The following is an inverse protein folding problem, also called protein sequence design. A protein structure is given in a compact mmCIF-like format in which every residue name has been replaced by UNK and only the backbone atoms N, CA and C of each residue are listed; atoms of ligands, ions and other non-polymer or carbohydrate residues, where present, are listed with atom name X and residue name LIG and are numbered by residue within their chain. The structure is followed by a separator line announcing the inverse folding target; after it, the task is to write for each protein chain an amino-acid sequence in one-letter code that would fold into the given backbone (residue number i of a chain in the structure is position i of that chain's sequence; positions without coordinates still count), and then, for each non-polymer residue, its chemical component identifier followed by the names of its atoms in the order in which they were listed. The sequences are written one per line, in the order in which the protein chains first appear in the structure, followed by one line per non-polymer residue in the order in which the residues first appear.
data_IF_525339908942
#
_entry.id   IF_525339908942
#
_cell.length_a   1.000
_cell.length_b   1.000
_cell.length_c   1.000
_cell.angle_alpha   90.00
_cell.angle_beta   90.00
_cell.angle_gamma   90.00
#
_symmetry.space_group_name_H-M   'P 1'
#
loop_
_entity.id
_entity.type
_entity.pdbx_description
1 polymer ?
#
# COMPACT_ATOMS: atom_id res chain seq x y z
N UNK A 1 0.56 -3.63 11.77
CA UNK A 1 -0.33 -3.77 13.54
C UNK A 1 0.15 -5.41 14.12
N UNK A 2 0.36 -5.83 13.21
CA UNK A 2 0.39 -7.44 13.64
C UNK A 2 1.88 -7.60 14.36
N UNK A 3 3.24 -7.34 14.00
CA UNK A 3 4.31 -6.88 14.56
C UNK A 3 3.91 -6.23 16.43
N UNK A 4 3.42 -5.50 16.23
CA UNK A 4 2.97 -5.17 18.22
C UNK A 4 2.55 -5.52 18.77
N UNK A 5 1.30 -6.60 18.20
CA UNK A 5 0.31 -7.34 19.03
C UNK A 5 1.28 -8.98 18.94
N UNK A 6 2.45 -9.06 18.44
CA UNK A 6 3.02 -10.44 18.57
C UNK A 6 4.59 -10.46 18.90
N UNK A 7 5.26 -8.94 19.09
CA UNK A 7 6.46 -9.05 19.55
C UNK A 7 7.16 -9.63 20.78
N UNK A 8 6.14 -9.41 22.04
CA UNK A 8 6.91 -9.71 23.04
C UNK A 8 5.97 -11.10 23.58
N UNK A 9 4.78 -11.69 23.06
CA UNK A 9 4.02 -12.59 23.63
C UNK A 9 3.99 -13.20 22.36
N UNK A 10 3.66 -14.97 22.51
CA UNK A 10 3.34 -15.98 21.35
C UNK A 10 1.47 -15.77 21.28
N UNK A 11 0.66 -16.04 20.51
CA UNK A 11 -0.56 -15.88 20.35
C UNK A 11 -0.76 -17.06 19.41
N UNK A 12 -2.30 -17.52 19.45
CA UNK A 12 -3.02 -18.19 18.56
C UNK A 12 -3.66 -16.84 17.77
N UNK A 13 -4.04 -17.51 16.46
CA UNK A 13 -4.37 -16.46 15.40
C UNK A 13 -4.91 -17.33 14.59
N UNK A 14 -6.55 -16.78 14.22
CA UNK A 14 -7.26 -16.57 13.54
C UNK A 14 -7.32 -15.90 12.47
N UNK A 15 -6.66 -16.82 11.33
CA UNK A 15 -6.39 -16.08 9.60
C UNK A 15 -7.68 -16.33 9.05
N UNK A 16 -8.78 -15.46 9.13
CA UNK A 16 -9.91 -15.77 8.42
C UNK A 16 -10.23 -14.43 7.06
N UNK A 17 -10.92 -14.92 6.24
CA UNK A 17 -11.24 -14.31 4.99
C UNK A 17 -13.13 -14.31 4.92
N UNK A 18 -13.81 -13.51 4.34
CA UNK A 18 -14.69 -13.55 3.97
C UNK A 18 -15.44 -14.33 3.18
N UNK A 19 -16.14 -14.68 2.40
CA UNK A 19 -16.64 -15.23 0.95
C UNK A 19 -17.27 -14.29 0.63
N UNK A 20 -16.88 -14.08 -1.03
CA UNK A 20 -17.76 -13.17 -1.83
C UNK A 20 -17.67 -11.85 -1.25
N UNK A 21 -17.16 -11.13 -0.55
CA UNK A 21 -17.51 -9.79 0.54
C UNK A 21 -18.37 -9.09 0.12
N UNK A 22 -17.94 -8.78 -1.42
CA UNK A 22 -18.79 -7.21 -1.86
C UNK A 22 -19.91 -7.80 -2.91
N UNK A 23 -20.08 -9.32 -3.35
CA UNK A 23 -21.51 -10.00 -4.02
C UNK A 23 -22.85 -10.51 -2.83
N UNK A 24 -22.47 -10.82 -1.73
CA UNK A 24 -23.28 -11.03 -1.12
C UNK A 24 -23.82 -9.71 0.34
N UNK A 25 -23.46 -8.89 0.07
CA UNK A 25 -24.06 -7.54 0.79
C UNK A 25 -25.41 -7.77 0.94
N UNK A 26 -26.13 -8.24 2.28
CA UNK A 26 -27.58 -7.55 2.25
C UNK A 26 -27.82 -5.86 1.91
N UNK A 27 -28.64 -5.61 0.70
CA UNK A 27 -28.59 -3.98 0.64
C UNK A 27 -29.42 -3.79 1.83
N UNK A 28 -30.49 -3.96 2.63
CA UNK A 28 -30.94 -3.43 3.53
C UNK A 28 -30.30 -3.22 4.62
N UNK A 29 -29.51 -4.09 5.05
CA UNK A 29 -28.74 -4.49 6.30
C UNK A 29 -27.24 -3.22 6.08
N UNK A 30 -26.79 -3.03 5.01
CA UNK A 30 -26.33 -1.88 4.46
C UNK A 30 -26.41 -0.76 4.37
N UNK A 31 -28.07 -0.25 4.27
CA UNK A 31 -28.37 0.96 3.89
C UNK A 31 -28.94 1.37 5.36
N UNK A 32 -29.41 0.81 6.18
CA UNK A 32 -29.38 0.78 7.75
C UNK A 32 -28.42 1.05 8.27
N UNK A 33 -27.50 0.81 7.84
CA UNK A 33 -25.94 0.78 8.27
C UNK A 33 -25.58 2.20 8.62
N UNK A 34 -26.10 2.62 6.76
CA UNK A 34 -25.18 3.94 6.15
C UNK A 34 -25.94 5.18 7.03
N UNK A 35 -26.74 5.13 7.60
CA UNK A 35 -27.64 5.99 8.37
C UNK A 35 -27.76 7.08 7.75
N UNK A 36 -28.39 7.39 6.36
CA UNK A 36 -28.15 8.62 5.19
C UNK A 36 -29.37 9.44 5.41
N UNK A 37 -29.43 10.57 4.59
CA UNK A 37 -30.78 11.18 3.78
C UNK A 37 -31.13 10.27 3.11
N UNK A 38 -33.21 10.35 2.65
CA UNK A 38 -34.04 9.68 2.31
C UNK A 38 -33.70 9.41 0.78
N UNK A 39 -32.93 10.82 -0.12
CA UNK A 39 -32.35 10.72 -0.72
C UNK A 39 -31.16 9.90 -1.99
N UNK A 40 -30.20 10.67 -0.82
CA UNK A 40 -28.70 9.66 -1.08
C UNK A 40 -29.10 8.00 -0.92
N UNK A 41 -30.30 7.61 0.02
CA UNK A 41 -30.70 6.07 0.49
C UNK A 41 -31.22 5.57 -0.75
N UNK A 42 -31.70 6.58 -1.13
CA UNK A 42 -32.56 6.14 -2.82
C UNK A 42 -31.58 5.52 -3.99
N UNK A 43 -30.90 6.70 -4.41
CA UNK A 43 -29.54 6.84 -5.05
C UNK A 43 -28.95 5.50 -4.94
N UNK A 44 -28.47 5.44 -3.89
CA UNK A 44 -27.42 4.15 -3.78
C UNK A 44 -28.18 2.70 -3.81
N UNK A 45 -29.99 2.71 -3.08
CA UNK A 45 -30.22 1.43 -3.28
C UNK A 45 -30.22 1.62 -4.92
N UNK A 46 -30.46 2.47 -5.69
CA UNK A 46 -30.84 2.32 -7.04
C UNK A 46 -29.38 1.38 -7.55
N UNK A 47 -28.28 1.97 -7.43
CA UNK A 47 -26.93 1.53 -7.64
C UNK A 47 -27.10 0.10 -7.40
N UNK A 48 -27.31 -0.06 -6.09
CA UNK A 48 -27.23 -1.57 -5.81
C UNK A 48 -27.57 -2.54 -6.65
N UNK A 49 -28.99 -2.13 -7.20
CA UNK A 49 -29.81 -2.90 -7.48
C UNK A 49 -29.81 -2.65 -9.29
N UNK A 50 -28.54 -2.09 -9.84
CA UNK A 50 -28.26 -1.89 -10.86
C UNK A 50 -27.49 -3.30 -11.24
N UNK A 51 -28.62 -4.25 -12.37
CA UNK A 51 -28.04 -5.35 -12.50
C UNK A 51 -26.80 -5.27 -13.42
N UNK A 52 -26.18 -6.56 -13.48
CA UNK A 52 -25.12 -6.77 -14.83
C UNK A 52 -25.60 -7.37 -16.26
N UNK A 53 -24.83 -6.22 -16.93
CA UNK A 53 -24.88 -6.71 -18.80
C UNK A 53 -24.16 -7.25 -18.93
N UNK A 54 -24.09 -9.45 -19.25
CA UNK A 54 -23.08 -10.00 -19.81
C UNK A 54 -23.14 -10.90 -21.01
N UNK A 55 -22.45 -10.52 -22.01
CA UNK A 55 -22.73 -10.51 -23.68
C UNK A 55 -24.17 -10.57 -24.02
N UNK A 56 -24.87 -9.40 -23.22
CA UNK A 56 -26.50 -8.96 -23.94
C UNK A 56 -27.32 -9.84 -23.13
N UNK A 57 -27.41 -10.31 -22.68
CA UNK A 57 -27.91 -10.95 -21.10
C UNK A 57 -28.16 -10.22 -20.19
N UNK A 58 -28.98 -9.27 -19.71
CA UNK A 58 -29.00 -8.38 -17.92
C UNK A 58 -29.60 -9.45 -17.36
N UNK A 59 -28.71 -9.71 -16.04
CA UNK A 59 -28.80 -10.17 -14.72
C UNK A 59 -29.13 -9.59 -13.80
N UNK A 60 -30.44 -9.38 -12.79
CA UNK A 60 -30.94 -8.78 -11.83
C UNK A 60 -29.91 -8.97 -10.88
N UNK A 61 -29.59 -7.92 -9.55
CA UNK A 61 -28.71 -8.06 -8.70
C UNK A 61 -29.65 -7.80 -7.32
N UNK A 62 -29.96 -8.72 -6.83
CA UNK A 62 -30.39 -9.21 -5.48
C UNK A 62 -29.98 -8.62 -4.38
N UNK A 63 -28.38 -9.14 -4.41
CA UNK A 63 -27.38 -8.94 -2.92
C UNK A 63 -26.10 -8.27 -3.95
N UNK A 64 -25.52 -7.96 -2.86
CA UNK A 64 -23.83 -7.05 -3.25
C UNK A 64 -23.96 -6.00 -3.84
N UNK A 65 -22.74 -5.45 -4.17
CA UNK A 65 -22.05 -4.38 -5.04
C UNK A 65 -21.14 -4.21 -5.94
N UNK A 66 -21.72 -3.61 -6.82
CA UNK A 66 -21.10 -3.97 -8.18
C UNK A 66 -19.97 -3.78 -8.27
N UNK A 67 -19.12 -4.75 -8.57
CA UNK A 67 -17.86 -4.82 -8.21
C UNK A 67 -17.17 -3.88 -9.31
N UNK A 68 -15.74 -2.93 -9.41
CA UNK A 68 -16.06 -2.22 -10.20
C UNK A 68 -16.32 -0.53 -10.05
N UNK A 69 -16.89 -0.28 -9.11
CA UNK A 69 -17.77 0.96 -8.72
C UNK A 69 -16.77 1.74 -8.01
N UNK A 70 -16.43 2.27 -8.10
CA UNK A 70 -15.84 3.46 -7.51
C UNK A 70 -16.12 3.65 -5.93
N UNK A 71 -17.67 3.52 -5.88
CA UNK A 71 -17.88 3.85 -4.47
C UNK A 71 -18.26 2.37 -3.50
N UNK A 72 -17.67 0.99 -4.11
CA UNK A 72 -18.27 -0.10 -4.09
C UNK A 72 -17.15 -0.52 -2.58
N UNK A 73 -15.86 -0.03 -2.09
CA UNK A 73 -14.82 -0.22 -1.57
C UNK A 73 -15.00 0.45 -0.06
N UNK A 74 -15.70 1.91 -0.37
CA UNK A 74 -16.50 2.47 0.67
C UNK A 74 -17.73 1.74 1.45
N UNK A 75 -18.52 1.05 0.92
CA UNK A 75 -19.67 0.61 1.29
C UNK A 75 -19.53 -0.82 1.78
N UNK A 76 -18.64 -1.91 0.99
CA UNK A 76 -17.71 -2.50 1.87
C UNK A 76 -17.07 -2.45 3.01
N UNK A 77 -16.35 -1.45 3.45
CA UNK A 77 -16.07 -0.81 4.59
C UNK A 77 -16.74 -0.25 5.67
N UNK A 78 -18.25 0.25 5.05
CA UNK A 78 -19.14 0.61 5.97
C UNK A 78 -20.18 -0.79 6.48
N UNK A 79 -20.26 -1.92 5.36
CA UNK A 79 -20.76 -3.25 5.47
C UNK A 79 -19.88 -3.34 6.91
N UNK A 80 -18.64 -3.41 6.96
CA UNK A 80 -17.79 -4.47 7.60
C UNK A 80 -17.48 -3.64 9.63
N UNK A 81 -17.85 -2.39 9.23
CA UNK A 81 -17.96 -1.41 10.55
C UNK A 81 -18.20 -1.79 11.48
N UNK A 82 -17.77 -1.65 12.84
CA UNK A 82 -18.15 -2.36 14.11
C UNK A 82 -18.28 -3.36 14.25
N UNK A 83 -17.41 -4.85 13.47
CA UNK A 83 -16.95 -5.76 13.56
C UNK A 83 -16.06 -5.91 14.72
N UNK A 84 -14.79 -4.56 14.69
CA UNK A 84 -13.60 -4.55 15.45
C UNK A 84 -14.51 -3.96 17.00
N UNK A 85 -15.76 -3.38 17.63
CA UNK A 85 -16.71 -3.30 18.60
C UNK A 85 -17.19 -4.42 18.96
N UNK A 86 -17.91 -5.59 17.74
CA UNK A 86 -18.15 -6.63 18.51
C UNK A 86 -17.28 -7.47 19.19
N UNK A 87 -16.10 -7.85 18.92
CA UNK A 87 -14.90 -8.35 19.48
C UNK A 87 -14.39 -7.25 20.73
N UNK A 88 -14.48 -6.21 20.74
CA UNK A 88 -14.32 -5.08 22.27
C UNK A 88 -15.13 -5.23 23.08
N UNK A 89 -16.17 -5.47 22.82
CA UNK A 89 -17.39 -5.70 23.51
C UNK A 89 -17.36 -6.89 24.44
N UNK A 90 -17.48 -8.27 23.69
CA UNK A 90 -16.73 -9.57 24.07
C UNK A 90 -15.41 -9.65 25.14
N UNK A 91 -14.42 -8.97 24.69
CA UNK A 91 -13.38 -8.54 24.96
C UNK A 91 -13.58 -7.56 26.65
N UNK A 92 -14.75 -7.11 26.94
CA UNK A 92 -15.34 -6.50 28.01
C UNK A 92 -16.17 -7.44 29.08
N UNK A 93 -16.85 -8.89 27.92
CA UNK A 93 -17.27 -9.67 29.10
C UNK A 93 -16.88 -10.04 29.63
N UNK A 94 -15.53 -10.78 29.52
CA UNK A 94 -14.08 -11.92 29.77
C UNK A 94 -13.73 -11.42 31.13
N UNK A 95 -14.05 -12.03 32.30
CA UNK A 95 -13.60 -12.16 33.55
C UNK A 95 -12.22 -11.79 33.67
N UNK A 96 -12.30 -10.78 35.16
CA UNK A 96 -10.25 -9.70 34.66
C UNK A 96 -10.72 -8.43 34.55
N UNK A 97 -9.37 -8.06 34.17
CA UNK A 97 -9.17 -6.76 34.05
C UNK A 97 -9.52 -6.07 32.21
N UNK A 98 -11.01 -5.06 32.15
CA UNK A 98 -11.68 -5.01 31.03
C UNK A 98 -10.52 -4.47 30.36
N UNK A 99 -9.25 -3.35 30.54
CA UNK A 99 -9.01 -3.09 29.58
C UNK A 99 -7.58 -3.75 29.16
N UNK A 100 -7.13 -4.57 30.36
CA UNK A 100 -6.27 -5.68 29.87
C UNK A 100 -6.46 -6.58 28.49
N UNK A 101 -7.77 -6.78 29.21
CA UNK A 101 -8.89 -7.87 27.86
C UNK A 101 -8.73 -7.17 26.68
N UNK A 102 -9.18 -6.22 26.43
CA UNK A 102 -9.05 -5.36 25.57
C UNK A 102 -7.84 -5.28 24.58
N UNK A 103 -7.19 -4.96 25.19
CA UNK A 103 -5.43 -5.46 24.79
C UNK A 103 -4.77 -6.00 24.34
N UNK A 104 -5.35 -7.43 25.17
CA UNK A 104 -4.98 -8.92 24.75
C UNK A 104 -5.55 -9.34 23.50
N UNK A 105 -6.65 -8.92 23.25
CA UNK A 105 -7.64 -9.69 21.89
C UNK A 105 -7.19 -8.61 20.96
N UNK A 106 -6.39 -8.99 19.50
CA UNK A 106 -5.97 -8.02 18.54
C UNK A 106 -6.61 -8.27 16.99
N UNK A 107 -7.99 -7.92 16.67
CA UNK A 107 -8.15 -7.25 15.33
C UNK A 107 -7.71 -6.56 14.63
N UNK A 108 -6.94 -7.09 13.36
CA UNK A 108 -5.95 -6.34 12.42
C UNK A 108 -7.01 -6.70 11.25
N UNK A 109 -7.84 -6.14 10.29
CA UNK A 109 -8.92 -5.85 9.34
C UNK A 109 -8.00 -4.83 8.47
N UNK A 110 -8.26 -6.02 6.71
CA UNK A 110 -7.60 -5.14 5.57
C UNK A 110 -9.07 -5.16 4.64
N UNK A 111 -9.46 -4.71 4.77
CA UNK A 111 -11.11 -4.49 3.57
C UNK A 111 -11.68 -6.02 4.05
N UNK A 112 -11.83 -7.21 3.47
CA UNK A 112 -12.76 -8.33 3.90
C UNK A 112 -11.60 -9.77 4.49
N UNK A 113 -10.54 -9.42 4.45
CA UNK A 113 -9.15 -10.44 4.56
C UNK A 113 -9.12 -9.56 6.50
N UNK A 114 -9.12 -10.76 7.55
CA UNK A 114 -8.96 -10.19 8.72
C UNK A 114 -7.87 -11.35 9.95
N UNK A 115 -7.26 -10.76 10.57
CA UNK A 115 -7.07 -11.27 11.83
C UNK A 115 -6.85 -11.42 12.86
N UNK A 116 -7.26 -12.29 13.69
CA UNK A 116 -7.40 -11.89 15.50
C UNK A 116 -6.47 -12.94 16.21
N UNK A 117 -6.05 -12.27 17.31
CA UNK A 117 -4.68 -12.46 17.84
C UNK A 117 -5.11 -12.53 19.71
N UNK A 118 -5.02 -13.70 20.27
CA UNK A 118 -5.32 -13.92 21.54
C UNK A 118 -4.15 -14.96 21.73
N UNK A 119 -4.04 -14.86 23.51
CA UNK A 119 -3.59 -15.96 24.20
C UNK A 119 -3.59 -17.03 23.97
N UNK A 120 -5.00 -17.55 24.19
CA UNK A 120 -5.81 -18.67 24.47
C UNK A 120 -6.51 -18.86 22.58
N UNK A 121 -6.34 -20.33 22.74
CA UNK A 121 -6.85 -20.67 21.51
C UNK A 121 -8.59 -20.98 21.68
N UNK A 122 -9.33 -21.42 22.92
CA UNK A 122 -10.39 -21.17 23.03
C UNK A 122 -11.04 -20.11 22.53
N UNK A 123 -10.37 -18.72 23.11
CA UNK A 123 -11.17 -17.41 23.24
C UNK A 123 -11.31 -17.54 21.44
N UNK A 124 -9.98 -17.66 20.65
CA UNK A 124 -10.08 -17.66 18.75
C UNK A 124 -11.39 -18.32 18.25
N UNK A 125 -11.72 -19.22 19.04
CA UNK A 125 -12.83 -20.29 18.71
C UNK A 125 -14.20 -19.82 18.96
N UNK A 126 -14.33 -18.76 20.28
CA UNK A 126 -15.45 -17.87 20.81
C UNK A 126 -15.43 -17.17 19.93
N UNK A 127 -14.55 -16.04 19.44
CA UNK A 127 -14.03 -15.36 18.60
C UNK A 127 -14.70 -15.32 16.75
N UNK A 128 -14.51 -16.71 16.65
CA UNK A 128 -14.91 -16.99 15.32
C UNK A 128 -16.21 -17.10 15.09
N UNK A 129 -16.96 -18.02 16.15
CA UNK A 129 -18.22 -17.90 16.54
C UNK A 129 -19.24 -16.60 16.57
N UNK A 130 -18.54 -15.80 17.26
CA UNK A 130 -19.37 -14.50 17.60
C UNK A 130 -18.91 -13.65 16.49
N UNK A 131 -18.06 -13.26 15.43
CA UNK A 131 -17.74 -13.44 14.28
C UNK A 131 -19.14 -13.86 13.49
N UNK A 132 -19.04 -14.95 13.08
CA UNK A 132 -20.05 -15.75 12.22
C UNK A 132 -21.33 -15.49 12.62
N UNK A 133 -21.37 -14.91 13.87
CA UNK A 133 -23.09 -14.69 14.13
C UNK A 133 -23.19 -13.53 13.46
N UNK A 134 -21.93 -12.36 13.86
CA UNK A 134 -22.31 -11.12 13.32
C UNK A 134 -22.52 -10.69 11.94
N UNK A 135 -21.62 -11.11 11.00
CA UNK A 135 -21.62 -11.27 9.50
C UNK A 135 -22.95 -11.97 8.80
N UNK A 136 -23.92 -12.53 9.97
CA UNK A 136 -25.04 -13.47 9.17
C UNK A 136 -25.95 -12.49 8.65
N UNK A 137 -25.96 -10.69 10.07
CA UNK A 137 -26.53 -10.38 9.86
C UNK A 137 -26.23 -9.28 8.56
N UNK A 138 -25.30 -9.35 8.48
CA UNK A 138 -24.62 -8.49 7.08
C UNK A 138 -24.95 -9.71 5.74
N UNK A 139 -25.43 -10.55 6.04
CA UNK A 139 -25.91 -11.69 4.92
C UNK A 139 -24.33 -12.09 4.72
N UNK A 140 -23.51 -12.06 4.96
CA UNK A 140 -22.06 -12.25 5.11
C UNK A 140 -21.59 -13.92 5.80
N UNK A 141 -20.42 -14.60 5.02
CA UNK A 141 -20.13 -15.79 5.45
C UNK A 141 -18.60 -15.94 5.46
N UNK A 142 -18.07 -16.52 6.74
CA UNK A 142 -16.59 -16.79 6.51
C UNK A 142 -16.17 -17.94 5.90
N UNK A 143 -15.16 -17.83 5.22
CA UNK A 143 -14.79 -19.00 3.97
C UNK A 143 -14.27 -20.03 4.18
N UNK A 144 -14.35 -20.88 4.77
CA UNK A 144 -13.83 -22.11 5.68
C UNK A 144 -12.55 -22.91 4.89
N UNK A 145 -12.82 -22.91 3.60
CA UNK A 145 -11.13 -23.08 3.07
C UNK A 145 -10.05 -22.29 2.95
N UNK A 146 -10.25 -21.07 3.89
CA UNK A 146 -9.43 -20.01 3.98
C UNK A 146 -9.18 -19.83 5.51
N UNK A 147 -10.06 -19.75 5.99
CA UNK A 147 -10.34 -19.92 7.43
C UNK A 147 -9.44 -20.95 8.81
N UNK A 148 -8.45 -20.33 9.22
CA UNK A 148 -7.48 -21.01 9.75
C UNK A 148 -7.05 -20.81 11.29
N UNK A 149 -7.18 -21.72 12.18
CA UNK A 149 -6.09 -21.15 13.44
C UNK A 149 -5.19 -21.84 13.54
N UNK A 150 -4.28 -20.88 13.48
CA UNK A 150 -2.71 -21.21 13.81
C UNK A 150 -1.87 -20.09 14.61
N UNK A 151 -0.59 -21.14 15.13
CA UNK A 151 -0.01 -20.31 16.00
C UNK A 151 0.94 -19.59 15.53
N UNK A 152 1.57 -18.36 16.12
CA UNK A 152 2.67 -17.37 15.70
C UNK A 152 4.08 -18.26 15.74
N UNK A 153 4.18 -19.55 15.97
CA UNK A 153 5.63 -20.14 15.63
C UNK A 153 5.56 -20.90 14.56
N UNK A 154 4.20 -21.42 14.11
CA UNK A 154 3.85 -22.02 13.05
C UNK A 154 4.13 -21.37 11.77
N UNK A 155 3.36 -19.55 12.52
CA UNK A 155 3.83 -18.55 11.30
C UNK A 155 2.15 -18.58 10.44
N UNK A 156 1.88 -17.63 9.60
CA UNK A 156 0.59 -17.40 9.09
C UNK A 156 0.86 -16.36 7.88
N UNK A 157 0.31 -16.39 7.11
CA UNK A 157 0.28 -15.65 5.57
C UNK A 157 -0.97 -14.61 5.73
N UNK A 158 -0.58 -13.19 5.71
CA UNK A 158 -1.47 -12.35 5.41
C UNK A 158 -1.19 -11.53 4.80
N UNK A 159 -1.98 -10.76 3.53
CA UNK A 159 -1.28 -9.43 2.62
C UNK A 159 -0.43 -9.43 1.81
N UNK A 160 -0.31 -11.11 1.69
CA UNK A 160 1.66 -11.68 0.89
C UNK A 160 2.51 -11.71 2.39
N UNK A 161 2.56 -11.07 3.09
CA UNK A 161 3.50 -11.13 4.04
C UNK A 161 3.26 -12.44 5.29
N UNK A 162 4.67 -13.80 5.19
CA UNK A 162 4.54 -14.54 5.81
C UNK A 162 5.26 -14.12 7.54
N UNK A 163 4.00 -13.86 8.68
CA UNK A 163 4.63 -13.19 9.63
C UNK A 163 4.76 -14.84 10.60
N UNK A 164 6.19 -15.29 11.05
CA UNK A 164 6.59 -16.06 12.03
C UNK A 164 7.21 -15.67 13.15
N UNK A 165 7.21 -16.42 14.68
CA UNK A 165 7.47 -15.76 15.25
C UNK A 165 8.69 -17.19 15.47
N UNK A 166 9.42 -16.57 16.13
CA UNK A 166 10.95 -17.29 16.86
C UNK A 166 11.58 -17.35 18.10
N UNK A 167 11.26 -18.41 19.37
CA UNK A 167 12.13 -18.29 20.08
C UNK A 167 13.79 -18.47 20.25
N UNK A 168 13.59 -17.03 21.30
CA UNK A 168 15.49 -16.96 20.97
C UNK A 168 15.64 -17.00 22.67
N UNK A 169 16.73 -17.98 23.04
CA UNK A 169 17.64 -18.33 23.97
C UNK A 169 17.96 -20.24 24.45
N UNK A 170 19.13 -20.19 23.48
CA UNK A 170 20.48 -21.10 24.47
C UNK A 170 21.70 -20.51 24.61
N UNK A 171 21.99 -19.57 24.27
CA UNK A 171 23.76 -18.86 25.10
C UNK A 171 23.44 -17.99 25.07
N UNK A 172 22.32 -16.81 25.28
CA UNK A 172 22.19 -15.53 25.34
C UNK A 172 21.47 -15.18 26.67
N UNK A 173 21.64 -14.18 27.61
CA UNK A 173 20.72 -14.32 29.09
C UNK A 173 19.62 -13.79 29.11
N UNK A 174 19.09 -13.72 27.71
CA UNK A 174 17.52 -12.98 27.70
C UNK A 174 16.66 -14.00 26.81
N UNK A 175 15.88 -14.85 27.82
CA UNK A 175 14.79 -15.46 26.92
C UNK A 175 13.51 -14.37 26.61
N UNK A 176 13.60 -15.13 25.06
CA UNK A 176 12.33 -13.71 24.37
C UNK A 176 12.00 -14.25 22.94
N UNK A 177 11.37 -13.19 22.05
CA UNK A 177 10.61 -14.13 20.87
C UNK A 177 11.69 -12.93 19.94
N UNK A 178 11.36 -13.54 18.96
CA UNK A 178 11.72 -12.66 17.49
C UNK A 178 11.18 -13.09 16.44
N UNK A 179 10.29 -11.81 16.56
CA UNK A 179 9.41 -11.64 15.25
C UNK A 179 10.34 -11.68 13.88
N UNK A 180 9.97 -12.06 12.87
CA UNK A 180 10.25 -11.74 11.80
C UNK A 180 9.24 -11.80 10.65
N UNK A 181 8.84 -10.72 9.78
CA UNK A 181 7.93 -10.56 8.50
C UNK A 181 8.80 -10.73 7.39
N UNK A 182 8.27 -11.43 7.03
CA UNK A 182 9.22 -11.42 5.18
C UNK A 182 8.12 -11.44 3.82
N UNK A 183 8.24 -11.65 2.78
CA UNK A 183 7.63 -11.93 1.68
C UNK A 183 7.14 -13.17 1.97
N UNK A 184 6.19 -13.66 1.56
CA UNK A 184 5.52 -14.70 1.30
C UNK A 184 6.12 -15.46 0.31
N UNK A 185 5.86 -17.05 0.33
CA UNK A 185 6.70 -17.98 -0.83
C UNK A 185 6.53 -17.69 -2.09
N UNK A 186 4.61 -17.74 -1.95
CA UNK A 186 3.72 -17.76 -3.01
C UNK A 186 3.88 -16.58 -3.75
N UNK A 187 4.48 -15.20 -3.05
CA UNK A 187 4.10 -13.81 -3.71
C UNK A 187 5.89 -13.59 -4.03
N UNK A 188 6.63 -14.09 -3.72
CA UNK A 188 7.73 -14.38 -4.33
C UNK A 188 8.11 -14.89 -5.58
N UNK A 189 7.02 -16.24 -5.70
CA UNK A 189 7.11 -17.23 -6.95
C UNK A 189 6.25 -16.79 -8.09
N UNK A 190 5.35 -15.71 -7.96
CA UNK A 190 4.83 -15.35 -8.94
C UNK A 190 5.24 -13.56 -9.22
N UNK A 191 6.24 -13.24 -8.59
CA UNK A 191 7.19 -11.96 -9.02
C UNK A 191 8.13 -12.45 -9.65
N UNK A 192 8.38 -13.74 -9.04
CA UNK A 192 9.64 -14.08 -10.22
C UNK A 192 9.38 -14.87 -11.54
N UNK A 193 8.12 -15.24 -11.67
CA UNK A 193 7.58 -15.92 -12.46
C UNK A 193 7.38 -14.54 -13.73
N UNK A 194 6.69 -13.81 -12.97
CA UNK A 194 6.40 -12.34 -13.96
C UNK A 194 7.52 -12.11 -14.63
N UNK A 195 8.50 -11.79 -13.86
CA UNK A 195 10.36 -11.04 -14.10
C UNK A 195 10.24 -12.38 -15.15
N UNK A 196 10.51 -13.59 -14.87
CA UNK A 196 10.73 -14.74 -16.28
C UNK A 196 10.14 -14.72 -17.23
N UNK A 197 8.81 -14.58 -16.89
CA UNK A 197 7.82 -14.60 -18.46
C UNK A 197 8.42 -13.14 -19.35
N UNK A 198 8.40 -12.15 -18.34
CA UNK A 198 8.68 -10.97 -19.15
C UNK A 198 10.15 -11.13 -20.27
N UNK A 199 11.17 -11.73 -19.61
CA UNK A 199 12.22 -11.57 -20.27
C UNK A 199 12.03 -12.87 -21.57
N UNK A 200 11.43 -13.72 -21.22
CA UNK A 200 11.16 -14.57 -22.48
C UNK A 200 10.37 -14.28 -23.45
N UNK A 201 9.53 -13.46 -23.32
CA UNK A 201 8.79 -12.71 -24.12
C UNK A 201 9.35 -11.65 -24.87
N UNK A 202 10.32 -10.93 -24.50
CA UNK A 202 11.18 -10.02 -24.99
C UNK A 202 12.90 -10.37 -25.10
N UNK A 203 12.87 -11.68 -26.08
CA UNK A 203 13.98 -12.73 -25.70
C UNK A 203 14.83 -11.69 -26.91
N UNK A 204 13.83 -11.22 -27.83
CA UNK A 204 14.75 -10.72 -29.17
C UNK A 204 14.99 -8.98 -28.93
N UNK A 205 14.24 -8.68 -28.02
CA UNK A 205 14.19 -6.96 -27.66
C UNK A 205 15.17 -6.30 -27.50
N UNK A 206 16.04 -5.11 -27.58
CA UNK A 206 16.72 -4.48 -27.38
C UNK A 206 16.75 -4.16 -25.74
N UNK A 207 18.06 -4.64 -25.30
CA UNK A 207 18.72 -3.77 -23.59
C UNK A 207 17.60 -2.69 -23.31
N UNK A 208 17.28 -1.77 -23.81
CA UNK A 208 16.43 -0.50 -23.43
C UNK A 208 15.01 -0.87 -22.99
N UNK A 209 14.86 -1.70 -23.94
CA UNK A 209 13.22 -2.09 -23.66
C UNK A 209 12.89 -3.57 -22.47
N UNK A 210 13.75 -4.30 -22.65
CA UNK A 210 13.76 -5.20 -21.62
C UNK A 210 14.31 -4.43 -20.21
N UNK A 211 14.70 -3.55 -20.25
CA UNK A 211 15.12 -2.23 -18.71
C UNK A 211 13.58 -1.52 -18.30
N UNK A 212 13.07 -1.11 -19.34
CA UNK A 212 11.75 -0.34 -19.61
C UNK A 212 11.02 -1.44 -18.75
N UNK A 213 10.57 -2.27 -19.34
CA UNK A 213 9.25 -3.13 -19.09
C UNK A 213 9.67 -3.72 -17.64
N UNK A 214 11.18 -4.22 -17.31
CA UNK A 214 11.50 -4.75 -15.90
C UNK A 214 11.10 -3.93 -14.50
N UNK A 215 11.52 -2.65 -14.96
CA UNK A 215 11.53 -1.71 -13.92
C UNK A 215 10.41 -1.29 -13.37
N UNK A 216 9.36 -0.77 -13.93
CA UNK A 216 8.19 -1.07 -13.01
C UNK A 216 8.10 -1.72 -12.05
N UNK A 217 7.69 -3.28 -12.10
CA UNK A 217 7.52 -4.73 -12.19
C UNK A 217 8.59 -4.60 -10.70
N UNK A 218 9.77 -4.01 -10.82
CA UNK A 218 10.70 -4.32 -9.62
C UNK A 218 10.72 -3.37 -8.46
N UNK A 219 10.59 -1.97 -8.86
CA UNK A 219 10.17 -0.83 -8.19
C UNK A 219 9.19 -1.20 -7.49
N UNK A 220 7.43 -1.69 -7.97
CA UNK A 220 6.53 -1.30 -7.48
C UNK A 220 6.44 -2.89 -6.22
N UNK A 221 7.28 -4.12 -6.32
CA UNK A 221 7.71 -5.32 -5.56
C UNK A 221 8.49 -4.52 -4.61
N UNK A 222 9.31 -3.78 -4.60
CA UNK A 222 10.11 -3.13 -3.81
C UNK A 222 9.82 -2.22 -2.85
N UNK A 223 8.85 -1.08 -3.48
CA UNK A 223 8.22 -0.34 -2.77
C UNK A 223 6.91 -1.19 -1.82
N UNK A 224 6.45 -1.87 -1.99
CA UNK A 224 5.29 -2.93 -1.45
C UNK A 224 6.27 -3.49 -0.66
N UNK A 225 7.17 -4.18 -0.10
CA UNK A 225 7.72 -4.98 0.64
C UNK A 225 8.90 -4.66 1.50
N UNK A 226 9.18 -2.78 0.85
CA UNK A 226 10.15 -2.17 1.86
C UNK A 226 9.94 -2.14 3.38
N UNK A 227 8.54 -1.78 3.76
CA UNK A 227 8.66 -1.82 5.69
C UNK A 227 8.85 -3.01 5.95
N UNK A 228 9.47 -4.48 5.38
CA UNK A 228 9.64 -5.81 6.13
C UNK A 228 10.88 -6.37 6.03
N UNK A 229 11.38 -7.48 6.71
CA UNK A 229 12.37 -7.90 6.48
C UNK A 229 13.17 -8.98 5.43
N UNK A 230 13.24 -7.73 4.02
CA UNK A 230 12.89 -8.72 2.69
C UNK A 230 14.58 -8.44 2.25
N UNK A 231 15.59 -8.16 2.71
CA UNK A 231 16.96 -8.40 1.99
C UNK A 231 17.49 -9.25 1.90
N UNK A 232 17.22 -10.78 2.15
CA UNK A 232 17.56 -11.95 1.99
C UNK A 232 17.09 -12.31 1.26
N UNK A 233 15.47 -11.91 0.54
CA UNK A 233 14.51 -12.41 -0.45
C UNK A 233 14.97 -11.66 -1.59
N UNK A 234 15.33 -10.47 -1.70
CA UNK A 234 15.98 -9.77 -2.28
C UNK A 234 17.29 -10.10 -2.94
N UNK A 235 18.00 -10.25 -2.40
CA UNK A 235 19.28 -10.62 -2.51
C UNK A 235 18.90 -11.93 -3.83
N UNK A 236 18.49 -13.30 -3.08
CA UNK A 236 18.13 -13.92 -3.62
C UNK A 236 17.06 -13.63 -5.31
N UNK A 237 16.38 -13.19 -5.14
CA UNK A 237 15.73 -12.26 -6.83
C UNK A 237 16.97 -11.67 -7.46
N UNK A 238 17.08 -10.83 -7.14
CA UNK A 238 18.83 -10.31 -7.86
C UNK A 238 19.43 -11.30 -8.40
N UNK A 239 19.86 -12.09 -7.57
CA UNK A 239 20.39 -13.80 -8.62
C UNK A 239 19.70 -14.24 -9.39
N UNK A 240 18.65 -15.07 -8.92
CA UNK A 240 17.67 -15.32 -9.72
C UNK A 240 17.64 -14.61 -11.02
N UNK A 241 17.40 -13.08 -11.14
CA UNK A 241 17.01 -12.44 -12.40
C UNK A 241 18.63 -12.16 -13.13
N UNK A 242 19.38 -12.10 -12.28
CA UNK A 242 21.16 -11.83 -12.89
C UNK A 242 21.03 -13.52 -13.61
N UNK A 243 20.82 -14.47 -13.23
CA UNK A 243 21.11 -16.04 -14.26
C UNK A 243 20.54 -15.87 -15.17
N UNK A 244 19.19 -15.06 -14.83
CA UNK A 244 18.44 -15.39 -16.48
C UNK A 244 18.61 -14.03 -17.50
N UNK A 245 18.83 -13.21 -16.95
CA UNK A 245 19.45 -12.13 -17.80
C UNK A 245 20.85 -12.28 -18.82
N UNK A 246 21.72 -13.10 -17.75
CA UNK A 246 23.04 -14.13 -18.31
C UNK A 246 22.28 -14.52 -19.53
N UNK A 247 21.59 -15.69 -19.00
CA UNK A 247 20.99 -16.82 -19.90
C UNK A 247 21.02 -15.67 -21.13
N UNK A 248 19.65 -14.84 -21.19
CA UNK A 248 19.11 -13.72 -22.23
C UNK A 248 20.83 -13.52 -23.03
N UNK A 249 21.42 -12.47 -22.55
CA UNK A 249 22.62 -12.06 -23.09
C UNK A 249 22.91 -12.91 -23.82
N UNK A 250 23.56 -14.07 -23.10
CA UNK A 250 24.37 -15.01 -24.01
C UNK A 250 23.58 -15.83 -25.26
N UNK A 251 22.22 -15.78 -25.08
CA UNK A 251 21.51 -15.93 -26.38
C UNK A 251 21.57 -15.05 -27.47
N UNK A 252 21.82 -13.97 -26.95
CA UNK A 252 21.96 -13.29 -28.64
C UNK A 252 23.08 -12.81 -29.29
N UNK A 253 24.02 -13.22 -28.40
CA UNK A 253 25.86 -13.52 -28.85
C UNK A 253 26.24 -14.72 -28.35
N UNK A 254 25.83 -15.85 -29.16
CA UNK A 254 26.26 -17.34 -29.12
C UNK A 254 27.67 -17.43 -29.94
N UNK A 255 28.20 -16.48 -30.50
CA UNK A 255 29.49 -17.00 -31.10
C UNK A 255 30.47 -15.94 -29.86
N UNK A 256 30.45 -14.55 -29.59
CA UNK A 256 30.86 -13.79 -28.35
C UNK A 256 31.64 -14.25 -27.22
N UNK A 257 32.43 -14.00 -26.70
CA UNK A 257 33.30 -14.51 -25.37
C UNK A 257 32.60 -14.07 -24.11
N UNK A 258 32.63 -14.59 -22.61
CA UNK A 258 31.69 -14.21 -21.74
C UNK A 258 32.40 -12.62 -21.03
N UNK A 259 33.38 -12.51 -21.54
CA UNK A 259 34.29 -10.48 -20.92
C UNK A 259 33.30 -9.92 -21.86
N UNK A 260 32.88 -10.06 -23.52
CA UNK A 260 32.39 -9.48 -24.45
C UNK A 260 30.94 -9.04 -23.70
N UNK A 261 30.01 -10.14 -23.69
CA UNK A 261 29.06 -9.99 -23.28
C UNK A 261 29.05 -9.19 -21.69
N UNK A 262 29.51 -9.40 -21.14
CA UNK A 262 29.94 -9.24 -19.38
C UNK A 262 29.91 -6.83 -19.64
N UNK A 263 30.93 -6.89 -21.32
CA UNK A 263 31.39 -5.69 -21.23
C UNK A 263 29.61 -4.63 -21.67
N UNK A 264 30.01 -5.48 -22.92
CA UNK A 264 28.33 -4.80 -23.41
C UNK A 264 27.17 -4.57 -22.64
N UNK A 265 26.47 -5.37 -21.99
CA UNK A 265 25.25 -5.49 -20.96
C UNK A 265 25.92 -4.87 -19.83
N UNK A 266 26.62 -5.32 -19.07
CA UNK A 266 26.79 -5.04 -17.74
C UNK A 266 27.90 -3.61 -17.59
N UNK A 267 27.34 -2.50 -16.80
CA UNK A 267 27.83 -1.70 -16.05
C UNK A 267 28.30 -1.39 -15.06
N UNK A 268 28.92 -0.41 -14.59
CA UNK A 268 29.51 -0.15 -13.02
C UNK A 268 28.69 1.33 -12.89
N UNK A 269 27.75 1.37 -11.73
CA UNK A 269 26.86 3.00 -11.62
C UNK A 269 27.72 3.24 -10.37
N UNK A 270 27.73 4.64 -10.46
CA UNK A 270 28.15 5.25 -9.14
C UNK A 270 27.36 5.97 -8.94
N UNK A 271 26.76 5.95 -7.15
CA UNK A 271 26.03 7.16 -6.67
C UNK A 271 26.87 8.03 -6.23
N UNK A 272 26.34 9.04 -6.46
CA UNK A 272 27.18 10.38 -5.58
C UNK A 272 26.84 10.24 -4.53
N UNK A 273 28.00 10.38 -3.73
CA UNK A 273 27.07 10.90 -2.23
C UNK A 273 26.47 11.43 -1.64
N UNK A 274 25.19 11.73 -1.02
CA UNK A 274 25.05 12.52 -0.01
C UNK A 274 25.49 13.66 0.65
N UNK A 275 26.32 13.17 1.09
CA UNK A 275 27.28 14.64 1.90
C UNK A 275 28.69 14.59 1.74
N UNK A 276 29.41 15.24 1.26
CA UNK A 276 30.25 16.07 1.27
C UNK A 276 31.32 15.03 0.97
N UNK A 277 31.10 14.54 2.44
CA UNK A 277 32.44 13.08 3.00
C UNK A 277 32.44 11.92 3.03
N UNK A 278 31.16 11.62 2.22
CA UNK A 278 30.62 10.43 1.96
C UNK A 278 31.92 9.71 0.52
N UNK A 279 31.82 8.59 0.61
CA UNK A 279 32.96 7.72 -0.09
C UNK A 279 31.45 7.55 -1.56
N UNK A 280 31.75 8.31 -3.00
CA UNK A 280 30.59 7.05 -3.89
C UNK A 280 30.69 6.07 -3.52
N UNK A 281 29.44 5.82 -3.70
CA UNK A 281 28.74 4.31 -3.79
C UNK A 281 28.97 3.52 -5.10
N UNK A 282 30.28 2.41 -5.35
CA UNK A 282 29.86 1.99 -6.36
C UNK A 282 29.38 0.90 -6.48
N UNK A 283 28.08 0.38 -7.68
CA UNK A 283 27.85 -0.55 -7.56
C UNK A 283 28.43 -0.86 -9.25
N UNK A 284 28.83 -2.28 -9.04
CA UNK A 284 29.95 -2.94 -10.05
C UNK A 284 28.27 -4.41 -10.65
N UNK A 285 28.15 -4.80 -11.72
CA UNK A 285 27.22 -6.14 -12.33
C UNK A 285 26.26 -5.04 -12.26
N UNK A 286 25.70 -3.76 -12.83
CA UNK A 286 24.39 -3.19 -13.11
C UNK A 286 24.00 -3.54 -14.46
N UNK A 287 22.40 -4.02 -14.58
CA UNK A 287 22.52 -4.48 -16.11
C UNK A 287 22.08 -2.98 -16.52
N UNK A 288 22.31 -2.01 -17.49
CA UNK A 288 22.39 -1.19 -17.85
C UNK A 288 22.64 -0.93 -19.45
N UNK A 289 21.94 0.33 -19.97
CA UNK A 289 22.58 0.65 -21.38
C UNK A 289 23.33 1.84 -21.34
N UNK A 290 22.45 2.91 -20.52
CA UNK A 290 23.25 4.16 -19.87
C UNK A 290 22.90 4.47 -18.31
N UNK A 291 23.23 5.75 -17.95
CA UNK A 291 23.40 5.91 -16.69
C UNK A 291 22.04 6.14 -16.05
N UNK A 292 21.18 6.83 -17.05
CA UNK A 292 19.65 6.94 -16.87
C UNK A 292 18.93 5.43 -16.99
N UNK A 293 18.84 4.32 -17.95
CA UNK A 293 18.44 3.08 -18.09
C UNK A 293 19.36 2.19 -17.81
N UNK A 294 18.92 1.83 -16.44
CA UNK A 294 19.19 0.40 -15.99
C UNK A 294 18.40 -0.17 -14.96
N UNK A 295 18.60 -1.47 -14.74
CA UNK A 295 17.97 -2.07 -14.16
C UNK A 295 17.87 -1.95 -12.67
N UNK A 296 17.43 -1.53 -11.61
CA UNK A 296 17.69 -1.42 -9.96
C UNK A 296 17.82 -2.97 -9.34
N UNK A 297 19.00 -2.96 -8.41
CA UNK A 297 18.95 -4.59 -7.61
C UNK A 297 17.29 -4.02 -6.40
N UNK A 298 17.15 -5.04 -6.29
CA UNK A 298 16.33 -5.47 -4.97
C UNK A 298 16.96 -4.95 -3.80
N UNK A 299 18.31 -5.93 -3.63
CA UNK A 299 18.72 -5.82 -2.34
C UNK A 299 19.24 -4.25 -2.07
N UNK A 300 19.34 -3.15 -3.31
CA UNK A 300 19.45 -1.74 -2.63
C UNK A 300 18.42 -0.75 -2.17
N UNK A 301 17.19 -1.76 -2.73
CA UNK A 301 15.77 -1.03 -1.40
C UNK A 301 16.15 -1.08 -0.19
N UNK A 302 16.08 0.18 0.26
CA UNK A 302 16.10 0.55 1.78
C UNK A 302 14.94 -0.39 2.43
N UNK A 303 15.21 -0.89 4.07
CA UNK A 303 13.83 -1.07 4.49
C UNK A 303 13.51 0.74 5.46
N UNK A 304 12.46 0.99 4.89
CA UNK A 304 11.73 1.81 5.79
C UNK A 304 10.44 1.33 6.46
N UNK A 305 10.47 1.36 7.71
CA UNK A 305 9.64 1.02 8.63
C UNK A 305 8.19 1.95 8.24
N UNK A 306 6.88 1.58 7.90
CA UNK A 306 5.65 2.31 8.22
C UNK A 306 5.49 2.86 9.75
N UNK A 307 5.42 4.77 9.81
CA UNK A 307 4.60 5.19 10.80
C UNK A 307 3.51 4.97 11.22
N UNK A 308 2.74 3.54 11.71
CA UNK A 308 1.23 4.32 12.41
C UNK A 308 0.82 5.31 12.31
N UNK A 309 -0.86 5.70 11.77
CA UNK A 309 -1.49 6.53 12.37
C UNK A 309 -1.62 6.35 14.09
N UNK A 310 -1.72 7.58 14.94
CA UNK A 310 -1.86 7.27 15.92
C UNK A 310 -3.22 7.48 16.63
N UNK A 311 -3.24 6.25 17.61
CA UNK A 311 -4.96 5.79 18.09
C UNK A 311 -6.01 5.71 17.14
N UNK A 312 -7.50 6.74 17.57
CA UNK A 312 -8.09 6.53 16.18
C UNK A 312 -7.99 7.72 15.80
N UNK A 313 -6.78 8.36 15.29
CA UNK A 313 -6.62 9.80 14.94
C UNK A 313 -7.47 9.48 13.31
N UNK A 314 -8.25 10.33 13.16
CA UNK A 314 -9.18 10.81 11.60
C UNK A 314 -8.25 11.80 11.10
N UNK A 315 -8.03 11.91 9.54
CA UNK A 315 -7.79 13.34 8.50
C UNK A 315 -8.66 14.20 9.40
N UNK A 316 -9.50 14.09 9.44
CA UNK A 316 -11.45 15.02 9.60
C UNK A 316 -11.33 14.83 11.40
N UNK A 317 -10.51 14.96 12.14
CA UNK A 317 -10.43 14.63 13.36
C UNK A 317 -10.15 16.22 14.09
N UNK A 318 -9.74 17.25 13.41
CA UNK A 318 -9.43 18.36 13.51
C UNK A 318 -8.07 18.00 13.78
N UNK A 319 -7.08 17.89 13.73
CA UNK A 319 -5.98 17.97 14.52
C UNK A 319 -4.71 17.97 13.64
N UNK A 320 -5.09 19.18 12.58
CA UNK A 320 -3.93 19.62 11.36
C UNK A 320 -2.80 19.66 11.77
N UNK A 321 -2.32 19.86 13.01
CA UNK A 321 -0.50 19.94 12.74
C UNK A 321 -0.07 18.65 12.88
N UNK A 322 -0.95 17.65 13.44
CA UNK A 322 -0.18 15.90 13.36
C UNK A 322 -0.69 15.64 11.77
N UNK A 323 -1.45 16.13 11.24
CA UNK A 323 -1.86 15.81 9.84
C UNK A 323 -0.54 16.23 8.76
N UNK A 324 -0.50 17.57 8.98
CA UNK A 324 0.53 18.53 8.41
C UNK A 324 1.87 17.74 8.35
N UNK A 325 2.23 17.27 9.76
CA UNK A 325 3.37 16.70 9.79
C UNK A 325 3.72 15.52 9.37
N UNK A 326 3.00 14.41 9.10
CA UNK A 326 2.48 13.43 8.26
C UNK A 326 2.72 13.62 6.87
N UNK A 327 1.84 14.50 6.47
CA UNK A 327 2.22 14.96 4.84
C UNK A 327 3.19 15.40 4.61
N UNK A 328 4.00 16.25 5.49
CA UNK A 328 5.50 16.89 5.21
C UNK A 328 6.39 15.57 4.92
N UNK A 329 6.17 14.61 5.79
CA UNK A 329 6.80 13.38 5.76
C UNK A 329 6.38 11.70 4.63
N UNK A 330 5.31 12.39 4.17
CA UNK A 330 4.83 11.29 3.14
C UNK A 330 6.13 11.33 2.37
N UNK A 331 5.90 9.53 1.35
CA UNK A 331 6.66 9.33 0.66
C UNK A 331 6.63 9.93 -0.94
N UNK A 332 5.56 10.48 -0.74
CA UNK A 332 4.84 11.36 -2.17
C UNK A 332 5.93 12.55 -2.20
N UNK A 333 5.89 13.23 -0.87
CA UNK A 333 6.14 14.68 -0.38
C UNK A 333 7.59 14.64 -1.10
N UNK A 334 8.04 15.93 -2.05
CA UNK A 334 9.23 15.80 -2.78
C UNK A 334 9.66 17.03 -1.44
N UNK A 335 11.04 16.61 -1.38
CA UNK A 335 11.76 17.25 -0.35
C UNK A 335 11.51 18.81 -0.83
N UNK A 336 11.30 19.35 -1.97
CA UNK A 336 11.04 21.21 -1.65
C UNK A 336 9.49 21.42 -0.98
N UNK A 337 8.54 20.28 -1.77
CA UNK A 337 7.15 20.89 -1.40
C UNK A 337 7.44 20.78 0.25
N UNK A 338 7.53 19.79 1.02
CA UNK A 338 7.85 19.36 2.21
C UNK A 338 8.63 20.99 3.07
N UNK A 339 9.68 21.20 2.57
CA UNK A 339 10.11 22.22 3.01
C UNK A 339 9.29 23.61 3.01
N UNK A 340 8.68 24.05 1.52
CA UNK A 340 7.44 25.13 1.61
C UNK A 340 6.74 25.03 2.21
N UNK A 341 5.78 23.74 2.73
CA UNK A 341 5.10 23.27 3.90
C UNK A 341 5.20 24.21 4.67
N UNK A 342 6.68 23.66 5.26
CA UNK A 342 6.81 23.72 6.64
C UNK A 342 7.24 25.58 6.87
N UNK A 343 7.76 26.51 6.16
CA UNK A 343 7.72 27.75 5.86
C UNK A 343 6.83 28.57 6.05
N UNK A 344 5.67 28.01 5.41
CA UNK A 344 4.22 27.90 5.01
C UNK A 344 3.25 28.02 6.23
N UNK A 345 3.83 27.48 7.42
CA UNK A 345 3.13 26.29 8.41
C UNK A 345 1.78 26.16 8.06
N UNK A 346 2.14 25.06 7.05
CA UNK A 346 0.94 23.96 6.29
C UNK A 346 0.00 25.12 5.67
N UNK A 347 0.07 26.18 5.54
CA UNK A 347 -1.15 27.12 4.77
C UNK A 347 -0.63 27.28 3.39
N UNK A 348 -1.80 27.71 2.18
CA UNK A 348 -1.84 27.65 0.82
C UNK A 348 -1.32 29.25 1.41
N UNK A 349 -0.61 30.06 0.60
CA UNK A 349 -0.27 31.48 0.38
C UNK A 349 -1.14 32.50 -0.76
N UNK A 350 -2.10 32.00 -1.35
CA UNK A 350 -3.42 32.38 -1.95
C UNK A 350 -4.64 32.35 -0.96
N UNK A 351 -5.12 31.56 -0.70
CA UNK A 351 -6.44 31.35 -0.10
C UNK A 351 -6.10 31.67 2.10
N UNK A 352 -4.54 30.90 2.43
CA UNK A 352 -4.62 31.49 3.68
C UNK A 352 -5.22 30.17 4.51
N UNK A 353 -5.88 29.27 4.00
CA UNK A 353 -6.21 27.77 4.08
C UNK A 353 -5.30 26.88 4.66
N UNK A 354 -5.33 26.00 5.30
CA UNK A 354 -4.33 24.82 5.61
C UNK A 354 -4.66 24.08 5.04
N UNK A 355 -3.63 23.35 4.58
CA UNK A 355 -3.36 21.90 3.35
C UNK A 355 -3.87 20.97 4.23
N UNK A 356 -5.06 20.37 3.67
CA UNK A 356 -5.73 19.11 4.49
C UNK A 356 -5.44 17.23 3.74
N UNK A 357 -5.68 16.58 4.12
CA UNK A 357 -5.34 15.23 3.45
C UNK A 357 -6.26 15.38 2.41
N UNK A 358 -5.78 14.97 1.25
CA UNK A 358 -6.25 14.75 -0.31
C UNK A 358 -6.27 16.00 -0.74
N UNK A 359 -5.87 17.37 -0.77
CA UNK A 359 -5.55 18.38 -0.97
C UNK A 359 -4.36 18.27 -2.13
N UNK A 360 -4.22 18.63 -3.76
CA UNK A 360 -3.25 18.81 -4.60
C UNK A 360 -2.20 20.22 -4.10
N UNK A 361 -1.42 19.91 -4.06
CA UNK A 361 -0.36 20.98 -3.61
C UNK A 361 0.42 21.35 -5.09
N UNK A 362 0.73 22.40 -5.50
CA UNK A 362 1.69 22.76 -7.34
C UNK A 362 2.30 24.21 -6.34
N UNK A 363 4.13 23.95 -6.89
CA UNK A 363 4.57 24.61 -6.22
C UNK A 363 4.73 26.17 -7.62
N UNK A 364 4.68 27.14 -7.01
CA UNK A 364 4.25 28.45 -7.48
C UNK A 364 5.33 29.30 -7.92
N UNK A 365 6.07 29.81 -8.75
CA UNK A 365 7.05 30.48 -8.40
C UNK A 365 6.92 32.39 -7.80
N UNK A 366 7.13 32.88 -7.35
CA UNK A 366 6.53 33.92 -6.76
C UNK A 366 6.90 35.41 -7.88
N UNK A 367 8.04 35.25 -7.62
CA UNK A 367 8.52 36.12 -8.89
C UNK A 367 8.92 35.08 -10.38
N UNK A 368 7.93 34.86 -11.52
CA UNK A 368 8.05 34.19 -12.39
C UNK A 368 9.10 34.23 -13.49
N UNK A 369 9.55 32.57 -13.83
CA UNK A 369 10.79 33.00 -14.48
C UNK A 369 10.51 33.81 -15.81
N UNK A 370 10.27 33.90 -16.21
CA UNK A 370 9.96 34.76 -17.31
C UNK A 370 10.73 36.31 -17.31
N UNK A 371 9.85 36.81 -15.89
CA UNK A 371 10.70 37.78 -15.28
C UNK A 371 12.16 38.05 -14.55
N UNK A 372 12.85 36.99 -14.74
CA UNK A 372 14.08 36.56 -14.32
C UNK A 372 14.63 35.88 -13.15
N UNK A 373 13.04 35.08 -12.12
CA UNK A 373 12.65 34.81 -10.88
C UNK A 373 13.71 33.56 -11.23
N UNK A 374 14.18 33.37 -9.80
CA UNK A 374 15.23 32.07 -9.70
C UNK A 374 14.50 30.61 -9.83
N UNK A 375 14.48 29.62 -9.35
CA UNK A 375 14.45 28.31 -9.89
C UNK A 375 15.02 27.70 -7.84
N UNK A 376 14.89 28.53 -6.91
CA UNK A 376 15.18 28.49 -5.01
C UNK A 376 14.05 28.62 -4.61
N UNK A 377 14.46 28.05 -3.46
CA UNK A 377 13.16 27.96 -2.28
C UNK A 377 12.75 29.37 -1.95
N UNK A 378 13.65 30.56 -1.43
CA UNK A 378 13.40 31.80 -1.54
C UNK A 378 12.52 31.91 -2.56
N UNK A 379 12.15 31.45 -3.92
CA UNK A 379 11.29 32.17 -4.97
C UNK A 379 9.88 31.00 -5.16
N UNK A 380 9.88 30.14 -4.27
CA UNK A 380 8.95 29.47 -4.42
C UNK A 380 8.05 29.61 -3.44
N UNK A 381 6.60 29.42 -3.37
CA UNK A 381 5.88 28.64 -2.68
C UNK A 381 4.68 27.85 -3.06
N UNK A 382 3.97 27.38 -2.20
CA UNK A 382 3.03 26.35 -2.36
C UNK A 382 1.57 26.48 -2.49
N UNK A 383 1.07 26.27 -3.28
CA UNK A 383 -0.35 26.28 -2.97
C UNK A 383 -1.22 25.92 -3.65
N UNK A 384 -2.51 25.59 -2.97
CA UNK A 384 -3.95 24.98 -3.66
C UNK A 384 -3.55 24.63 -5.21
N UNK A 385 -3.93 23.61 -5.67
CA UNK A 385 -4.21 23.61 -7.26
C UNK A 385 -5.45 24.28 -7.44
N UNK A 386 -6.37 24.26 -6.93
CA UNK A 386 -7.83 25.42 -7.75
C UNK A 386 -7.10 26.82 -7.40
N UNK A 387 -5.86 27.23 -6.09
CA UNK A 387 -5.45 28.87 -6.28
C UNK A 387 -4.21 28.84 -7.14
N UNK A 388 -3.72 28.15 -7.74
CA UNK A 388 -2.45 28.24 -8.49
C UNK A 388 -3.42 28.33 -10.15
N UNK A 389 -4.16 27.69 -10.39
CA UNK A 389 -5.42 27.86 -11.57
C UNK A 389 -5.77 28.92 -11.66
N UNK A 390 -6.22 29.67 -10.34
CA UNK A 390 -6.78 31.12 -10.50
C UNK A 390 -5.74 31.94 -10.81
N UNK A 391 -4.52 31.70 -10.54
CA UNK A 391 -3.89 32.49 -10.66
C UNK A 391 -3.00 33.01 -12.31
N UNK A 392 -2.93 31.03 -12.68
CA UNK A 392 -2.64 31.24 -14.41
C UNK A 392 -4.08 31.16 -15.15
N UNK A 393 -4.71 31.05 -14.76
CA UNK A 393 -6.20 30.34 -15.34
C UNK A 393 -6.25 31.76 -16.43
N UNK A 394 -6.31 31.79 -17.68
CA UNK A 394 -7.22 32.87 -18.19
C UNK A 394 -8.52 33.23 -17.88
N UNK A 395 -8.98 34.43 -17.33
CA UNK A 395 -10.07 34.57 -17.84
C UNK A 395 -11.11 34.70 -18.48
N UNK A 396 -11.39 33.31 -19.33
CA UNK A 396 -12.03 33.68 -20.70
C UNK A 396 -13.57 34.37 -20.08
N UNK A 397 -14.14 35.52 -20.41
CA UNK A 397 -15.32 36.56 -20.25
C UNK A 397 -16.12 35.04 -21.19
N UNK A 398 -17.00 34.95 -19.95
CA UNK A 398 -18.35 34.12 -20.33
C UNK A 398 -18.67 34.67 -21.70
N UNK A 399 -18.83 35.81 -22.01
CA UNK A 399 -19.38 36.41 -23.09
C UNK A 399 -18.60 35.78 -24.59
N UNK A 400 -17.36 35.35 -24.65
CA UNK A 400 -16.77 34.97 -25.67
C UNK A 400 -16.78 34.00 -25.84
N UNK A 401 -17.33 32.61 -24.92
CA UNK A 401 -17.70 31.24 -25.13
C UNK A 401 -19.48 31.06 -25.70
N UNK A 402 -19.65 32.30 -25.53
CA UNK A 402 -21.21 32.44 -26.13
C UNK A 402 -20.86 33.09 -27.50
N UNK A 403 -20.50 33.74 -28.03
CA UNK A 403 -19.98 33.34 -29.36
C UNK A 403 -19.25 32.25 -30.40
N UNK A 404 -18.58 31.52 -29.86
CA UNK A 404 -18.16 30.36 -30.32
C UNK A 404 -18.91 28.89 -30.39
N UNK A 405 -20.06 28.42 -30.72
CA UNK A 405 -20.86 27.77 -31.06
C UNK A 405 -20.04 26.61 -32.04
N UNK A 406 -19.24 26.18 -32.14
CA UNK A 406 -19.10 24.99 -32.33
C UNK A 406 -18.69 23.18 -31.61
#
# INVERSE_FOLDING_TARGET
AIFKGISLKPKWVLDADISKCFDKIKHDALLTKLNTYPSMRRLIKSWLKAGVMDNGTFSPTEEGTPQGGIISPLLGNIALHGMEECIKTYAESMKGNKVANKNALNLIRYADDFVIMHKNQEVIEECQRIISNWLKDMGLELKPSKTRITHTFDGFDFLGFKVKQYKTGKNQSKQGFKTIIKPSKEKVLEHYKNMADTISRHNAAPQEALISHLNPSIRGWCNYYRPVCSKETYSKLDHLLWKRLWRWAKRRHPNKSKSWIKEKYWGTKTEKPKKWWEAPKVDNWVFMSSEDQFLPKHAKTKIIRHKKVAGVRSPYDGNLVYWLERVRKHPEMTSQKGKLLKRQEGKCTHCGLTFRDGDLMETHHILPRALGGKDNIGNLELLHLHCHDKIHGKQINSKELDSNPF
#
